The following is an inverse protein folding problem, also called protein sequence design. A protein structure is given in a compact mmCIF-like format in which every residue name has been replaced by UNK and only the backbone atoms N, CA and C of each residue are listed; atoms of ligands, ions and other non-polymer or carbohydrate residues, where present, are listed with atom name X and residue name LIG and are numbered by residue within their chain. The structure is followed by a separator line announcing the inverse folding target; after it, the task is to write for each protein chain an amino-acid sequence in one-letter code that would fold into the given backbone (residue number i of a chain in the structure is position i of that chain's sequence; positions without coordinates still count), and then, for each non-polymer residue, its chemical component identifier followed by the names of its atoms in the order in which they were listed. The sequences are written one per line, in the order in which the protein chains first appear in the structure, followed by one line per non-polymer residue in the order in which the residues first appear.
data_IF_865783353703
#
_entry.id   IF_865783353703
#
_cell.length_a   1.000
_cell.length_b   1.000
_cell.length_c   1.000
_cell.angle_alpha   90.00
_cell.angle_beta   90.00
_cell.angle_gamma   90.00
#
_symmetry.space_group_name_H-M   'P 1'
#
loop_
_entity.id
_entity.type
_entity.pdbx_description
1 polymer ?
#
# COMPACT_ATOMS: atom_id res chain seq x y z
N UNK A 1 -50.84 -30.16 -51.01
CA UNK A 1 -49.90 -30.53 -50.05
C UNK A 1 -48.48 -30.28 -49.76
N UNK A 2 -48.36 -29.22 -49.49
CA UNK A 2 -46.68 -28.58 -48.92
C UNK A 2 -46.39 -28.21 -47.47
N UNK A 3 -45.40 -29.14 -47.00
CA UNK A 3 -44.16 -29.14 -46.08
C UNK A 3 -44.10 -28.35 -45.13
N UNK A 4 -44.02 -28.74 -44.10
CA UNK A 4 -43.65 -29.50 -42.50
C UNK A 4 -42.08 -28.31 -42.76
N UNK A 5 -41.58 -27.84 -42.77
CA UNK A 5 -40.01 -27.58 -42.87
C UNK A 5 -39.35 -26.48 -42.05
N UNK A 6 -40.45 -25.27 -41.65
CA UNK A 6 -40.19 -24.08 -40.76
C UNK A 6 -39.80 -23.94 -39.76
N UNK A 7 -40.30 -25.07 -38.59
CA UNK A 7 -40.68 -24.85 -37.59
C UNK A 7 -39.45 -25.79 -37.05
N UNK A 8 -38.56 -26.23 -37.55
CA UNK A 8 -37.52 -27.22 -36.90
C UNK A 8 -35.59 -26.50 -37.03
N UNK A 9 -36.08 -25.53 -37.77
CA UNK A 9 -34.42 -24.67 -38.58
C UNK A 9 -34.95 -23.32 -37.20
N UNK A 10 -35.73 -22.87 -36.92
CA UNK A 10 -35.96 -21.63 -35.80
C UNK A 10 -35.78 -22.79 -34.08
N UNK A 11 -35.80 -23.92 -33.74
CA UNK A 11 -35.77 -24.32 -32.96
C UNK A 11 -33.81 -24.39 -32.82
N UNK A 12 -33.83 -25.09 -33.40
CA UNK A 12 -32.12 -25.54 -33.41
C UNK A 12 -31.16 -24.04 -33.15
N UNK A 13 -31.26 -23.03 -34.02
CA UNK A 13 -31.13 -21.78 -34.07
C UNK A 13 -31.05 -21.62 -32.83
N UNK A 14 -31.84 -21.62 -31.82
CA UNK A 14 -32.19 -21.22 -30.53
C UNK A 14 -31.29 -21.86 -29.33
N UNK A 15 -31.28 -23.17 -29.99
CA UNK A 15 -30.46 -23.83 -28.93
C UNK A 15 -29.09 -24.02 -28.81
N UNK A 16 -28.66 -23.42 -30.24
CA UNK A 16 -26.85 -23.03 -30.50
C UNK A 16 -26.56 -22.01 -30.22
N UNK A 17 -27.22 -20.43 -30.11
CA UNK A 17 -27.34 -19.53 -29.71
C UNK A 17 -27.41 -19.67 -28.20
N UNK A 18 -27.87 -20.56 -27.34
CA UNK A 18 -28.44 -20.75 -25.81
C UNK A 18 -26.56 -21.48 -25.43
N UNK A 19 -26.06 -22.43 -26.07
CA UNK A 19 -25.15 -23.04 -25.43
C UNK A 19 -24.16 -22.05 -25.42
N UNK A 20 -23.57 -21.34 -26.82
CA UNK A 20 -22.39 -20.29 -26.82
C UNK A 20 -22.31 -19.14 -25.77
N UNK A 21 -23.52 -19.14 -25.48
CA UNK A 21 -23.90 -17.48 -24.20
C UNK A 21 -23.17 -18.57 -23.10
N UNK A 22 -23.45 -19.85 -22.78
CA UNK A 22 -23.11 -20.25 -21.31
C UNK A 22 -21.65 -20.83 -21.21
N UNK A 23 -20.78 -21.21 -22.46
CA UNK A 23 -19.22 -21.35 -22.95
C UNK A 23 -18.83 -19.63 -22.59
N UNK A 24 -19.21 -18.68 -22.68
CA UNK A 24 -18.63 -17.31 -22.72
C UNK A 24 -18.49 -17.33 -21.19
N UNK A 25 -19.22 -17.35 -20.01
CA UNK A 25 -19.24 -16.88 -18.84
C UNK A 25 -18.29 -17.48 -18.01
N UNK A 26 -17.48 -18.94 -18.76
CA UNK A 26 -16.76 -19.74 -17.91
C UNK A 26 -15.55 -18.83 -17.82
N UNK A 27 -15.05 -18.58 -18.82
CA UNK A 27 -13.78 -17.91 -18.69
C UNK A 27 -13.74 -16.46 -17.83
N UNK A 28 -14.63 -16.08 -16.90
CA UNK A 28 -14.57 -14.52 -16.05
C UNK A 28 -14.12 -15.30 -15.37
N UNK A 29 -14.11 -16.45 -14.57
CA UNK A 29 -13.68 -17.08 -13.26
C UNK A 29 -12.02 -17.17 -12.99
N UNK A 30 -11.61 -15.97 -12.41
CA UNK A 30 -10.93 -16.11 -10.93
C UNK A 30 -9.19 -15.70 -11.65
N UNK A 31 -8.68 -14.44 -12.02
CA UNK A 31 -7.52 -14.17 -11.97
C UNK A 31 -7.16 -13.43 -10.32
N UNK A 32 -7.67 -14.24 -9.45
CA UNK A 32 -7.19 -13.86 -8.25
C UNK A 32 -6.82 -14.71 -7.35
N UNK A 33 -5.43 -14.79 -7.52
CA UNK A 33 -4.85 -16.05 -7.01
C UNK A 33 -3.98 -14.96 -5.92
N UNK A 34 -4.75 -14.24 -4.86
CA UNK A 34 -4.62 -14.41 -3.34
C UNK A 34 -3.27 -15.26 -3.28
N UNK A 35 -1.95 -14.89 -3.94
CA UNK A 35 -0.99 -15.23 -2.69
C UNK A 35 -0.66 -14.51 -1.99
N UNK A 36 -1.10 -15.21 -0.80
CA UNK A 36 -0.84 -14.16 0.21
C UNK A 36 0.82 -14.07 0.65
N UNK A 37 1.74 -13.76 0.36
CA UNK A 37 2.83 -13.30 0.61
C UNK A 37 2.21 -11.83 1.37
N UNK A 38 2.31 -12.43 2.60
CA UNK A 38 2.73 -11.18 3.51
C UNK A 38 2.24 -9.56 3.08
N UNK A 39 1.37 -9.63 2.55
CA UNK A 39 1.32 -8.28 1.58
C UNK A 39 0.45 -7.10 2.83
N UNK A 40 1.70 -6.63 3.90
CA UNK A 40 0.70 -5.21 4.07
C UNK A 40 0.06 -4.19 2.90
N UNK A 41 -1.27 -4.22 3.11
CA UNK A 41 -2.07 -3.10 2.27
C UNK A 41 -1.24 -1.75 2.53
N UNK A 42 -0.58 -1.39 1.68
CA UNK A 42 0.13 0.16 1.64
C UNK A 42 -1.22 0.79 1.42
N UNK A 43 -1.77 1.93 2.08
CA UNK A 43 -2.84 2.85 2.23
C UNK A 43 -2.24 3.93 0.47
N UNK A 44 -3.23 2.76 -0.34
CA UNK A 44 -2.82 3.42 -1.56
C UNK A 44 -4.26 5.09 -1.61
N UNK A 45 -3.76 6.11 -1.16
CA UNK A 45 -4.08 7.48 -1.24
C UNK A 45 -3.93 7.62 -2.46
N UNK A 46 -4.67 8.29 -3.01
CA UNK A 46 -4.63 9.04 -4.60
C UNK A 46 -3.25 10.09 -3.94
N UNK A 47 -2.22 10.24 -5.60
CA UNK A 47 -1.18 11.25 -5.41
C UNK A 47 -1.38 12.44 -4.93
N UNK A 48 -2.54 12.75 -5.57
CA UNK A 48 -3.18 14.41 -4.82
C UNK A 48 -3.53 14.54 -3.22
N UNK A 49 -4.54 13.31 -3.10
CA UNK A 49 -4.69 13.25 -1.21
C UNK A 49 -3.37 12.91 -0.51
N UNK A 50 -2.39 12.32 -1.13
CA UNK A 50 -1.24 12.05 -0.10
C UNK A 50 -0.13 13.57 -0.33
N UNK A 51 0.11 14.16 -1.10
CA UNK A 51 0.63 15.75 -1.18
C UNK A 51 0.01 16.99 0.21
N UNK A 52 -1.35 16.74 -0.13
CA UNK A 52 -2.00 17.28 0.93
C UNK A 52 -2.34 16.85 2.18
N UNK A 53 -2.43 15.54 2.38
CA UNK A 53 -1.82 14.96 3.81
C UNK A 53 -0.49 15.77 4.54
N UNK A 54 0.53 15.18 3.64
CA UNK A 54 1.95 15.54 3.77
C UNK A 54 1.94 17.32 4.46
N UNK A 55 1.42 17.89 3.51
CA UNK A 55 1.06 19.33 3.94
C UNK A 55 0.47 19.80 5.66
N UNK A 56 -0.80 18.87 5.45
CA UNK A 56 -1.64 18.89 6.94
C UNK A 56 -0.59 18.77 8.06
N UNK A 57 -0.24 17.48 8.08
CA UNK A 57 1.19 16.78 8.88
C UNK A 57 2.45 17.60 9.01
N UNK A 58 2.56 18.25 8.39
CA UNK A 58 3.89 19.28 8.13
C UNK A 58 3.17 20.48 9.17
N UNK A 59 2.16 21.22 8.48
CA UNK A 59 1.69 22.03 10.10
C UNK A 59 1.54 21.76 11.22
N UNK A 60 1.22 20.35 11.23
CA UNK A 60 0.87 20.02 12.95
C UNK A 60 2.43 19.62 13.56
N UNK A 61 3.28 19.12 12.57
CA UNK A 61 4.54 18.65 12.79
C UNK A 61 5.48 20.32 13.45
N UNK A 62 5.09 21.08 12.81
CA UNK A 62 5.62 22.71 13.09
C UNK A 62 5.35 23.07 14.18
N UNK A 63 3.93 23.17 14.73
CA UNK A 63 3.12 23.46 15.90
C UNK A 63 4.30 22.04 17.44
N UNK A 64 4.56 21.28 17.15
CA UNK A 64 5.21 20.34 17.76
C UNK A 64 5.87 19.24 17.39
N UNK A 65 7.27 19.67 16.89
CA UNK A 65 8.24 18.80 16.34
C UNK A 65 8.54 17.27 17.61
N UNK A 66 7.99 17.45 18.52
CA UNK A 66 8.76 16.36 19.93
C UNK A 66 7.48 15.18 19.97
N UNK A 67 6.20 15.56 19.50
CA UNK A 67 4.85 14.80 18.92
C UNK A 67 5.40 13.50 18.60
N UNK A 68 5.35 12.43 18.82
CA UNK A 68 6.21 11.14 18.47
C UNK A 68 4.93 11.27 17.23
N UNK A 69 3.64 10.84 17.33
CA UNK A 69 2.62 10.29 16.82
C UNK A 69 2.46 11.42 15.56
N UNK A 70 2.67 12.59 15.78
CA UNK A 70 2.73 13.19 14.44
C UNK A 70 4.21 13.13 13.72
N UNK A 71 5.03 13.11 14.30
CA UNK A 71 6.47 13.33 13.68
C UNK A 71 6.52 11.94 12.74
N UNK A 72 6.38 10.42 13.36
CA UNK A 72 6.49 9.16 12.55
C UNK A 72 5.53 9.18 11.46
N UNK A 73 4.14 10.09 11.65
CA UNK A 73 3.22 9.82 10.87
C UNK A 73 4.07 10.75 9.38
N UNK A 74 4.15 11.99 9.61
CA UNK A 74 4.56 13.31 8.63
C UNK A 74 6.08 12.42 7.83
N UNK A 75 6.47 11.68 8.78
CA UNK A 75 7.96 10.75 8.26
C UNK A 75 7.63 10.22 7.38
N UNK A 76 6.34 9.31 7.63
CA UNK A 76 5.94 8.27 6.72
C UNK A 76 5.44 8.63 5.12
N UNK A 77 4.34 10.11 5.64
CA UNK A 77 3.96 10.86 4.60
C UNK A 77 5.08 11.56 3.49
N UNK A 78 6.05 11.73 3.99
CA UNK A 78 6.99 11.85 3.02
C UNK A 78 7.48 11.05 2.49
N UNK A 79 8.11 9.98 3.14
CA UNK A 79 8.24 8.69 2.36
C UNK A 79 7.85 8.36 0.69
N UNK A 80 6.74 8.12 1.63
CA UNK A 80 5.75 7.87 0.31
C UNK A 80 5.61 9.40 -1.11
N UNK A 81 5.50 10.21 -0.58
CA UNK A 81 5.68 11.12 -1.68
C UNK A 81 7.06 11.43 -2.11
N UNK A 82 7.97 10.48 -1.90
CA UNK A 82 9.39 10.38 -2.21
C UNK A 82 10.34 11.49 -1.59
N UNK A 83 10.26 12.21 -0.43
CA UNK A 83 11.21 12.87 -0.04
C UNK A 83 11.97 12.36 1.18
N UNK A 84 12.51 11.27 1.08
CA UNK A 84 13.23 10.49 1.97
C UNK A 84 14.27 11.12 2.92
N UNK A 85 14.94 11.87 2.36
CA UNK A 85 16.12 12.88 2.79
C UNK A 85 15.22 13.88 4.11
N UNK A 86 14.14 14.33 3.71
CA UNK A 86 12.94 15.25 4.92
C UNK A 86 12.49 14.30 5.66
N UNK A 87 12.36 13.02 5.47
CA UNK A 87 11.84 12.14 6.36
C UNK A 87 12.80 11.51 7.66
N UNK A 88 14.34 11.36 6.72
CA UNK A 88 15.24 11.05 7.71
C UNK A 88 16.03 11.85 8.90
N UNK A 89 15.36 13.66 8.36
CA UNK A 89 15.63 14.36 8.85
C UNK A 89 14.76 14.85 10.32
N UNK A 90 13.63 14.56 10.06
CA UNK A 90 12.19 14.56 10.83
C UNK A 90 12.22 13.15 11.94
N UNK A 91 12.75 11.94 11.83
CA UNK A 91 13.22 11.05 12.74
C UNK A 91 14.30 10.94 13.17
N UNK A 92 14.85 11.41 12.48
CA UNK A 92 16.49 11.87 13.69
C UNK A 92 16.40 12.69 14.44
N UNK A 93 15.72 14.02 13.97
CA UNK A 93 15.13 15.09 15.23
C UNK A 93 14.39 14.09 16.18
N UNK A 94 13.66 13.53 16.12
CA UNK A 94 12.46 12.70 17.37
C UNK A 94 13.19 11.59 17.70
N UNK A 95 14.04 10.95 17.00
CA UNK A 95 15.17 10.09 17.78
C UNK A 95 16.01 10.49 18.94
N UNK A 96 16.36 11.99 18.33
CA UNK A 96 17.30 12.44 19.67
C UNK A 96 16.67 13.46 20.86
N UNK A 97 15.63 13.26 20.13
CA UNK A 97 14.32 13.63 21.92
C UNK A 97 13.22 12.37 22.38
N UNK A 98 13.55 11.39 21.94
CA UNK A 98 13.47 10.39 22.69
C UNK A 98 14.34 9.35 21.98
N UNK A 99 15.38 9.06 23.08
CA UNK A 99 16.10 8.17 22.61
C UNK A 99 16.07 6.86 23.18
N UNK A 100 15.17 6.28 24.26
CA UNK A 100 14.88 5.08 24.62
C UNK A 100 13.89 5.16 23.78
N UNK A 101 12.52 5.19 22.78
CA UNK A 101 11.60 4.94 22.39
C UNK A 101 11.83 4.14 20.90
N UNK A 102 11.53 3.04 21.33
CA UNK A 102 11.98 1.71 20.69
C UNK A 102 10.95 1.67 19.25
N UNK A 103 9.62 2.21 19.19
CA UNK A 103 8.95 2.55 17.96
C UNK A 103 9.49 3.33 16.85
N UNK A 104 10.06 4.65 17.92
CA UNK A 104 11.46 5.63 16.71
C UNK A 104 12.49 5.23 16.60
N UNK A 105 12.85 4.53 17.24
CA UNK A 105 14.06 3.87 17.15
C UNK A 105 13.63 3.08 15.62
N UNK A 106 12.90 2.49 15.50
CA UNK A 106 12.33 1.13 14.56
C UNK A 106 12.30 2.09 13.46
N UNK A 107 11.20 3.12 13.66
CA UNK A 107 11.16 4.34 12.47
C UNK A 107 12.16 4.82 12.30
N UNK A 108 12.91 5.19 13.04
CA UNK A 108 14.41 5.95 12.27
C UNK A 108 15.29 4.91 11.26
N UNK A 109 15.32 4.26 11.99
CA UNK A 109 16.10 3.09 11.02
C UNK A 109 15.50 2.70 9.83
N UNK A 110 13.56 2.51 9.66
CA UNK A 110 13.24 2.17 8.57
C UNK A 110 13.94 3.78 7.34
N UNK A 111 13.45 4.52 8.10
CA UNK A 111 14.22 6.01 7.40
C UNK A 111 15.46 6.06 7.31
N UNK A 112 16.58 5.23 7.65
CA UNK A 112 17.88 5.51 7.32
C UNK A 112 17.65 4.49 5.97
N UNK A 113 17.30 3.26 5.79
CA UNK A 113 16.99 2.31 4.94
C UNK A 113 16.75 2.67 3.62
N UNK A 114 16.09 3.42 3.88
CA UNK A 114 14.48 4.34 2.58
C UNK A 114 15.95 5.04 2.14
N UNK A 115 17.09 6.06 2.50
CA UNK A 115 18.23 6.47 2.39
C UNK A 115 19.40 5.63 1.89
N UNK A 116 19.39 4.56 2.07
CA UNK A 116 20.64 3.80 1.56
C UNK A 116 21.44 3.62 2.85
N UNK A 117 21.27 4.42 3.99
CA UNK A 117 22.12 3.84 4.89
C UNK A 117 21.82 2.83 5.84
N UNK A 118 22.08 1.99 5.17
CA UNK A 118 21.49 0.03 5.57
C UNK A 118 22.59 0.36 6.97
N UNK A 119 23.78 0.17 7.16
CA UNK A 119 24.56 0.02 8.30
C UNK A 119 23.69 1.31 9.30
N UNK A 120 23.92 2.32 9.25
CA UNK A 120 22.86 2.76 10.56
C UNK A 120 22.03 2.47 11.05
N UNK A 121 20.97 1.98 9.85
CA UNK A 121 19.92 1.44 9.78
C UNK A 121 19.86 0.31 10.97
N UNK A 122 21.03 -0.52 10.51
CA UNK A 122 21.17 -1.81 11.23
C UNK A 122 21.20 -1.83 12.84
N UNK A 123 21.98 -0.69 12.85
CA UNK A 123 22.71 -0.44 14.45
C UNK A 123 21.42 0.14 14.73
N UNK A 124 20.52 1.12 14.17
CA UNK A 124 19.18 1.90 14.84
C UNK A 124 18.06 0.56 15.46
N UNK A 125 17.91 -0.42 14.45
CA UNK A 125 17.12 -1.77 14.76
C UNK A 125 17.49 -2.61 15.77
N UNK A 126 18.34 -2.50 15.47
CA UNK A 126 19.52 -3.33 16.72
C UNK A 126 18.98 -3.08 18.55
N UNK A 127 19.16 -1.58 18.16
CA UNK A 127 18.84 -0.38 19.25
C UNK A 127 17.29 -0.72 19.86
N UNK A 128 16.34 -0.71 18.90
CA UNK A 128 14.89 -0.86 18.83
C UNK A 128 14.48 -1.97 19.66
N UNK A 129 15.59 -3.51 19.27
CA UNK A 129 15.48 -4.78 19.32
C UNK A 129 16.09 -4.79 20.89
N UNK A 130 14.92 -5.70 21.76
CA UNK A 130 15.66 -5.95 23.42
C UNK A 130 15.72 -7.67 23.00
N UNK A 131 16.76 -8.01 23.23
CA UNK A 131 17.12 -9.54 23.65
C UNK A 131 16.51 -9.48 25.48
N UNK A 132 15.76 -9.57 25.80
CA UNK A 132 15.23 -9.99 26.72
C UNK A 132 14.15 -11.45 26.50
#
# INVERSE_FOLDING_TARGET
MPTNRRMNASANRLITTALIMVLAAGVAGCGTSKLTTGSISRPSGKPGELHNATMALGQSYSKNPSDKRIATNYAAALQMDGDADQSLAVMRKLAIALPKDRDVLAAYGKALAANGQFEPALDAVRRAQTPE
#
